data_IF_611697927920
#
_entry.id   IF_611697927920
#
_cell.length_a   1.000
_cell.length_b   1.000
_cell.length_c   1.000
_cell.angle_alpha   90.00
_cell.angle_beta   90.00
_cell.angle_gamma   90.00
#
_symmetry.space_group_name_H-M   'P 1'
#
loop_
_entity.id
_entity.type
_entity.pdbx_description
1 polymer ?
#
# COMPACT_ATOMS: atom_id res chain seq x y z
N UNK A 1 -73.65 -3.78 -8.45
CA UNK A 1 -74.45 -5.08 -8.73
C UNK A 1 -73.94 -6.18 -8.87
N UNK A 2 -74.80 -7.39 -7.75
CA UNK A 2 -75.43 -8.53 -7.62
C UNK A 2 -73.66 -8.88 -7.10
N UNK A 3 -73.93 -10.25 -5.90
CA UNK A 3 -75.03 -10.56 -5.20
C UNK A 3 -73.99 -11.76 -3.54
N UNK A 4 -74.11 -12.03 -2.81
CA UNK A 4 -74.12 -13.19 -1.80
C UNK A 4 -73.15 -14.27 -2.48
N UNK A 5 -72.99 -15.30 -1.45
CA UNK A 5 -73.40 -15.75 0.62
C UNK A 5 -71.87 -16.79 0.35
N UNK A 6 -71.69 -16.53 1.37
CA UNK A 6 -71.92 -16.96 2.82
C UNK A 6 -71.82 -18.45 3.03
N UNK A 7 -70.79 -18.99 4.19
CA UNK A 7 -70.83 -19.62 5.59
C UNK A 7 -70.64 -21.43 5.01
N UNK A 8 -70.37 -22.50 5.55
CA UNK A 8 -70.08 -22.87 6.86
C UNK A 8 -69.19 -23.86 7.27
N UNK A 9 -68.53 -24.00 8.61
CA UNK A 9 -68.02 -24.85 9.43
C UNK A 9 -68.34 -26.78 9.48
N UNK A 10 -66.87 -27.23 9.56
CA UNK A 10 -67.01 -28.09 10.27
C UNK A 10 -67.39 -29.95 10.00
N UNK A 11 -66.57 -30.39 10.64
CA UNK A 11 -66.38 -31.66 11.48
C UNK A 11 -65.26 -33.36 10.29
N UNK A 12 -64.49 -33.77 10.75
CA UNK A 12 -64.15 -35.06 10.62
C UNK A 12 -64.81 -36.10 11.18
N UNK A 13 -65.01 -37.57 10.66
CA UNK A 13 -63.94 -38.31 10.97
C UNK A 13 -63.57 -39.23 10.18
N UNK A 14 -62.45 -40.16 10.13
CA UNK A 14 -62.21 -41.91 10.37
C UNK A 14 -62.40 -42.91 9.23
N UNK A 15 -61.48 -43.37 9.36
CA UNK A 15 -61.02 -45.02 8.93
C UNK A 15 -61.36 -45.44 7.05
N UNK A 16 -60.23 -45.77 6.91
CA UNK A 16 -59.60 -47.15 6.41
C UNK A 16 -58.57 -47.59 5.81
N UNK A 17 -58.16 -48.51 5.82
CA UNK A 17 -56.61 -48.68 5.83
C UNK A 17 -56.28 -49.38 4.16
N UNK A 18 -55.16 -49.37 3.77
CA UNK A 18 -54.38 -50.17 2.48
C UNK A 18 -53.35 -50.24 3.09
N UNK A 19 -52.21 -51.43 3.01
CA UNK A 19 -51.08 -52.10 3.10
C UNK A 19 -50.41 -51.65 2.40
N UNK A 20 -49.47 -50.90 2.07
CA UNK A 20 -48.32 -51.31 1.42
C UNK A 20 -47.00 -51.19 1.31
N UNK A 21 -45.92 -52.11 1.11
CA UNK A 21 -45.17 -52.99 1.76
C UNK A 21 -44.15 -51.96 2.11
N UNK A 22 -42.80 -51.87 2.98
CA UNK A 22 -41.81 -51.55 3.26
C UNK A 22 -40.38 -52.13 2.19
N UNK A 23 -40.14 -50.84 1.45
CA UNK A 23 -38.35 -51.14 1.64
C UNK A 23 -37.11 -50.19 2.03
N UNK A 24 -36.34 -50.84 2.98
CA UNK A 24 -35.73 -49.71 3.59
C UNK A 24 -34.59 -49.00 3.00
N UNK A 25 -34.62 -48.02 2.19
CA UNK A 25 -33.39 -47.05 2.21
C UNK A 25 -33.20 -46.57 3.37
N UNK A 26 -31.55 -46.76 3.41
CA UNK A 26 -30.91 -46.59 4.13
C UNK A 26 -30.13 -44.99 4.34
N UNK A 27 -31.03 -44.18 4.92
CA UNK A 27 -30.18 -43.03 4.77
C UNK A 27 -29.14 -42.84 5.31
N UNK A 28 -28.20 -43.07 4.83
CA UNK A 28 -26.86 -42.43 5.53
C UNK A 28 -26.64 -41.41 5.76
N UNK A 29 -26.55 -40.64 6.51
CA UNK A 29 -26.54 -39.51 6.76
C UNK A 29 -25.12 -39.16 6.80
N UNK A 30 -24.81 -38.28 5.43
CA UNK A 30 -23.35 -37.69 5.96
C UNK A 30 -23.58 -36.44 6.44
N UNK A 31 -22.85 -36.76 7.68
CA UNK A 31 -22.70 -35.63 8.43
C UNK A 31 -21.42 -34.93 8.06
N UNK A 32 -22.00 -33.48 6.87
CA UNK A 32 -20.71 -33.51 6.49
C UNK A 32 -19.55 -32.20 7.29
N UNK A 33 -18.59 -32.68 8.20
CA UNK A 33 -17.89 -31.70 8.80
C UNK A 33 -17.31 -30.77 8.20
N UNK A 34 -17.92 -29.95 8.47
CA UNK A 34 -17.40 -28.51 8.02
C UNK A 34 -16.33 -28.12 9.21
N UNK A 35 -15.45 -28.54 8.63
CA UNK A 35 -14.13 -28.24 9.52
C UNK A 35 -14.07 -26.58 9.13
N UNK A 36 -14.50 -26.20 9.83
CA UNK A 36 -14.12 -24.48 9.70
C UNK A 36 -12.38 -24.34 9.91
N UNK A 37 -12.11 -23.95 8.78
CA UNK A 37 -10.35 -23.55 8.90
C UNK A 37 -10.08 -22.18 9.31
N UNK A 38 -9.74 -22.37 10.70
CA UNK A 38 -9.58 -21.32 11.53
C UNK A 38 -8.44 -20.77 10.39
N UNK A 39 -8.67 -19.30 10.64
CA UNK A 39 -8.09 -18.14 9.16
C UNK A 39 -6.48 -18.22 10.59
N UNK A 40 -5.68 -18.77 9.43
CA UNK A 40 -4.20 -18.65 9.92
C UNK A 40 -3.65 -17.23 10.00
N UNK A 41 -4.19 -16.66 11.26
CA UNK A 41 -3.20 -15.38 11.56
C UNK A 41 -1.94 -15.07 12.00
N UNK A 42 -1.20 -15.87 11.98
CA UNK A 42 0.10 -15.92 12.61
C UNK A 42 1.11 -17.18 11.61
N UNK A 43 2.47 -16.11 11.28
CA UNK A 43 2.99 -17.03 10.25
C UNK A 43 4.22 -17.12 11.41
N UNK A 44 5.06 -18.45 11.19
CA UNK A 44 6.37 -18.00 11.10
C UNK A 44 7.40 -18.70 10.42
N UNK A 45 8.05 -18.53 9.89
CA UNK A 45 9.55 -19.01 9.16
C UNK A 45 10.66 -18.97 9.52
N UNK A 46 11.21 -19.81 9.32
CA UNK A 46 12.74 -20.17 10.17
C UNK A 46 13.47 -20.62 8.44
N UNK A 47 14.45 -19.86 8.58
CA UNK A 47 14.47 -19.65 6.58
C UNK A 47 15.98 -20.59 6.66
N UNK A 48 16.79 -21.22 5.71
CA UNK A 48 17.43 -21.91 5.47
C UNK A 48 17.93 -23.52 6.36
N UNK A 49 18.57 -24.07 5.68
CA UNK A 49 19.02 -26.06 5.82
C UNK A 49 19.06 -25.75 7.50
N UNK A 50 18.89 -26.57 8.60
CA UNK A 50 19.23 -27.32 9.48
C UNK A 50 18.30 -27.52 10.25
N UNK A 51 18.35 -27.24 11.87
CA UNK A 51 17.53 -27.48 13.04
C UNK A 51 16.70 -26.60 13.01
N UNK A 52 15.20 -27.01 13.25
CA UNK A 52 14.65 -25.76 13.30
C UNK A 52 13.98 -25.44 14.33
N UNK A 53 13.63 -24.13 14.70
CA UNK A 53 12.84 -23.55 15.98
C UNK A 53 11.68 -23.97 16.35
N UNK A 54 11.32 -24.56 17.34
CA UNK A 54 9.80 -24.99 17.74
C UNK A 54 8.72 -23.90 16.98
N UNK A 55 7.92 -24.63 16.49
CA UNK A 55 6.75 -23.31 15.84
C UNK A 55 7.03 -22.63 15.14
N UNK A 56 7.81 -22.71 14.50
CA UNK A 56 9.00 -21.69 12.94
C UNK A 56 8.37 -23.34 11.64
N UNK A 57 7.65 -22.64 10.35
CA UNK A 57 8.30 -23.40 9.58
C UNK A 57 9.34 -23.10 8.41
N UNK A 58 9.95 -24.27 8.39
CA UNK A 58 11.14 -23.97 7.81
C UNK A 58 10.78 -23.61 6.29
N UNK A 59 11.84 -23.04 5.26
CA UNK A 59 12.47 -22.25 4.22
C UNK A 59 13.40 -22.33 3.37
N UNK A 60 13.53 -23.45 2.48
CA UNK A 60 14.46 -23.81 2.05
C UNK A 60 15.07 -22.98 0.57
N UNK A 61 15.92 -22.96 0.37
CA UNK A 61 16.27 -22.11 -1.17
C UNK A 61 15.08 -22.70 -1.97
N UNK A 62 14.43 -24.27 -2.46
CA UNK A 62 13.84 -24.84 -3.24
C UNK A 62 12.60 -24.53 -2.86
N UNK A 63 11.72 -23.74 -1.75
CA UNK A 63 10.37 -23.31 -1.90
C UNK A 63 9.83 -22.24 -2.74
N UNK A 64 9.41 -22.51 -3.40
CA UNK A 64 8.88 -21.58 -4.56
C UNK A 64 7.63 -21.57 -4.12
N UNK A 65 7.01 -19.97 -4.30
CA UNK A 65 5.53 -20.16 -3.85
C UNK A 65 4.64 -21.01 -4.78
N UNK A 66 3.75 -21.30 -4.34
CA UNK A 66 2.40 -21.92 -5.19
C UNK A 66 1.14 -21.67 -3.93
N UNK A 67 0.01 -21.44 -5.14
CA UNK A 67 -1.15 -20.85 -3.96
C UNK A 67 -1.43 -22.22 -2.95
N UNK A 68 -1.41 -23.02 -3.43
CA UNK A 68 -1.82 -24.30 -3.04
C UNK A 68 -1.08 -24.54 -1.46
N UNK A 69 0.24 -24.24 -1.64
CA UNK A 69 1.57 -24.06 -0.15
C UNK A 69 0.64 -22.93 0.33
N UNK A 70 0.42 -21.75 -0.11
CA UNK A 70 0.32 -20.88 0.43
C UNK A 70 1.75 -19.20 0.97
N UNK A 71 2.41 -20.06 0.77
CA UNK A 71 3.95 -19.23 0.76
C UNK A 71 4.81 -19.82 0.29
N UNK A 72 5.75 -19.30 -0.16
CA UNK A 72 7.28 -19.31 -0.68
C UNK A 72 7.80 -18.11 -1.30
N UNK A 73 8.88 -18.74 -2.18
CA UNK A 73 9.92 -17.73 -2.93
C UNK A 73 9.16 -17.20 -3.93
N UNK A 74 8.89 -16.05 -4.43
CA UNK A 74 8.07 -16.10 -5.75
C UNK A 74 8.76 -14.97 -6.60
N UNK A 75 8.34 -14.82 -8.18
CA UNK A 75 9.07 -13.92 -9.01
C UNK A 75 10.40 -14.65 -9.02
N UNK A 76 10.63 -15.86 -9.49
CA UNK A 76 11.80 -16.39 -10.01
C UNK A 76 13.24 -16.40 -8.78
N UNK A 77 12.72 -15.78 -8.04
CA UNK A 77 13.75 -15.62 -6.68
C UNK A 77 14.88 -16.42 -6.50
N UNK A 78 16.27 -16.10 -6.74
CA UNK A 78 17.19 -17.49 -6.56
C UNK A 78 18.21 -16.80 -5.27
N UNK A 79 17.93 -17.85 -4.14
CA UNK A 79 18.63 -17.86 -3.14
C UNK A 79 19.61 -18.71 -3.12
N UNK A 80 20.33 -18.57 -2.00
CA UNK A 80 21.52 -19.78 -1.38
C UNK A 80 21.19 -19.70 0.33
N UNK A 81 20.79 -21.12 0.73
CA UNK A 81 20.42 -21.53 1.68
C UNK A 81 21.85 -21.93 2.55
N UNK A 82 22.07 -21.74 4.20
CA UNK A 82 23.47 -22.01 4.74
C UNK A 82 22.82 -22.25 5.63
N UNK A 83 23.66 -22.82 6.84
CA UNK A 83 23.27 -23.16 7.97
C UNK A 83 24.66 -23.34 8.91
N UNK A 84 25.02 -22.31 9.77
CA UNK A 84 26.26 -21.95 10.20
C UNK A 84 26.40 -22.91 11.69
N UNK A 85 25.22 -23.82 12.52
CA UNK A 85 25.04 -24.35 13.50
C UNK A 85 25.72 -23.33 14.81
N UNK A 86 24.94 -22.46 14.83
CA UNK A 86 24.80 -21.08 15.53
C UNK A 86 23.99 -22.09 17.10
N UNK A 87 24.41 -21.43 18.30
CA UNK A 87 24.03 -21.59 19.39
C UNK A 87 22.37 -21.42 19.88
N UNK A 88 21.71 -20.77 18.48
CA UNK A 88 20.29 -19.92 18.22
C UNK A 88 20.29 -20.90 17.40
N UNK A 89 19.26 -21.37 17.22
CA UNK A 89 18.24 -22.21 16.52
C UNK A 89 17.77 -21.28 15.18
N UNK A 90 17.09 -19.95 15.76
CA UNK A 90 16.53 -19.08 14.93
C UNK A 90 17.21 -18.19 13.90
N UNK A 91 18.59 -18.62 14.60
CA UNK A 91 19.82 -17.67 13.88
C UNK A 91 20.78 -18.34 13.18
N UNK A 92 20.79 -20.27 13.61
CA UNK A 92 21.43 -21.17 12.92
C UNK A 92 21.38 -20.88 11.26
N UNK A 93 20.09 -20.90 10.58
CA UNK A 93 19.90 -21.25 8.95
C UNK A 93 20.07 -19.80 8.91
N UNK A 94 20.22 -19.47 7.57
CA UNK A 94 19.70 -18.32 6.69
C UNK A 94 19.62 -18.71 5.04
N UNK A 95 18.83 -17.84 4.63
CA UNK A 95 19.12 -17.48 3.37
C UNK A 95 19.80 -16.07 3.02
N UNK A 96 20.46 -16.09 1.98
CA UNK A 96 21.36 -14.73 1.54
C UNK A 96 21.18 -15.18 -0.01
N UNK A 97 21.21 -13.76 -0.85
CA UNK A 97 21.59 -13.24 -2.13
C UNK A 97 22.24 -11.30 -1.71
N UNK A 98 22.88 -11.76 -3.07
CA UNK A 98 22.96 -10.33 -3.41
C UNK A 98 21.99 -9.69 -4.93
N UNK A 99 21.16 -10.22 -5.09
CA UNK A 99 20.52 -9.92 -5.68
C UNK A 99 18.78 -9.53 -5.26
N UNK A 100 17.90 -8.80 -5.56
CA UNK A 100 16.75 -8.67 -5.05
C UNK A 100 15.99 -10.39 -5.17
N UNK A 101 15.64 -10.50 -4.32
CA UNK A 101 14.93 -11.56 -4.12
C UNK A 101 12.76 -11.28 -3.35
N UNK A 102 12.44 -11.96 -3.36
CA UNK A 102 10.83 -12.52 -2.70
C UNK A 102 10.28 -13.13 -2.37
N UNK A 103 9.36 -12.98 -0.99
CA UNK A 103 8.92 -14.00 -0.61
C UNK A 103 7.61 -13.72 -0.31
N UNK A 104 6.14 -14.72 -0.17
CA UNK A 104 4.98 -14.47 -0.64
C UNK A 104 4.19 -15.31 0.68
N UNK A 105 3.44 -14.98 0.99
CA UNK A 105 2.61 -15.66 1.98
C UNK A 105 1.18 -14.78 1.96
N UNK A 106 -0.16 -16.29 1.36
CA UNK A 106 -1.27 -15.53 1.45
C UNK A 106 -1.93 -15.46 2.82
N UNK A 107 -2.02 -14.19 2.46
CA UNK A 107 -2.98 -13.88 3.96
C UNK A 107 -4.13 -12.84 3.91
N UNK A 108 -5.33 -13.17 4.19
CA UNK A 108 -6.55 -12.24 4.28
C UNK A 108 -6.04 -10.72 3.84
N UNK A 109 -7.31 -10.13 3.69
CA UNK A 109 -6.88 -8.33 3.83
C UNK A 109 -6.55 -8.35 5.31
N UNK A 110 -6.16 -7.49 5.66
CA UNK A 110 -6.14 -6.71 6.86
C UNK A 110 -4.58 -5.70 7.09
N UNK A 111 -4.06 -5.38 8.26
CA UNK A 111 -2.81 -4.78 8.91
C UNK A 111 -2.17 -6.10 9.82
N UNK A 112 -1.11 -6.05 9.28
CA UNK A 112 0.09 -7.20 9.83
C UNK A 112 1.11 -6.51 10.19
N UNK A 113 1.44 -6.93 11.27
CA UNK A 113 2.94 -6.87 12.44
C UNK A 113 4.03 -7.85 11.77
N UNK A 114 4.85 -7.02 10.84
CA UNK A 114 6.06 -7.91 10.36
C UNK A 114 7.29 -7.78 11.11
N UNK A 115 7.84 -9.21 11.49
CA UNK A 115 8.90 -9.04 12.22
C UNK A 115 10.04 -9.69 11.35
N UNK A 116 11.10 -9.06 11.08
CA UNK A 116 12.06 -9.77 10.17
C UNK A 116 13.13 -9.53 10.98
N UNK A 117 14.19 -11.31 10.94
CA UNK A 117 15.22 -10.90 11.53
C UNK A 117 16.51 -11.43 10.70
N UNK A 118 17.25 -10.54 10.45
CA UNK A 118 18.60 -10.06 9.73
C UNK A 118 19.72 -10.54 9.90
N UNK A 119 20.73 -10.65 9.44
CA UNK A 119 21.64 -11.08 9.40
C UNK A 119 22.70 -12.32 9.20
N UNK A 120 24.22 -12.13 8.92
CA UNK A 120 25.04 -13.15 8.77
C UNK A 120 26.20 -13.60 9.66
N UNK A 121 26.15 -14.93 10.36
CA UNK A 121 27.57 -14.97 11.05
C UNK A 121 28.70 -14.68 10.80
N UNK A 122 28.79 -14.89 9.22
CA UNK A 122 30.46 -14.76 8.44
C UNK A 122 30.87 -13.66 7.93
N UNK A 123 29.45 -12.62 7.63
CA UNK A 123 29.46 -10.99 6.75
C UNK A 123 28.71 -9.84 7.25
N UNK A 124 29.26 -8.77 6.59
CA UNK A 124 28.57 -7.61 6.93
C UNK A 124 27.20 -7.95 6.04
N UNK A 125 25.87 -7.31 6.28
CA UNK A 125 24.69 -7.75 5.47
C UNK A 125 24.40 -5.61 5.34
N UNK A 126 23.74 -5.61 4.01
CA UNK A 126 23.14 -4.33 3.74
C UNK A 126 21.38 -5.04 3.62
N UNK A 127 20.65 -4.47 4.22
CA UNK A 127 18.94 -4.59 3.68
C UNK A 127 17.89 -3.88 3.09
N UNK A 128 17.44 -3.81 2.34
CA UNK A 128 16.21 -3.16 2.09
C UNK A 128 15.30 -3.64 1.97
N UNK A 129 14.11 -3.70 2.52
CA UNK A 129 12.66 -4.72 2.34
C UNK A 129 11.53 -3.64 1.93
N UNK A 130 11.04 -4.13 0.95
CA UNK A 130 9.89 -3.75 0.30
C UNK A 130 8.51 -4.58 0.47
N UNK A 131 7.38 -3.50 0.31
CA UNK A 131 6.30 -4.70 0.48
C UNK A 131 5.31 -3.95 -0.69
N UNK A 132 4.63 -5.48 -1.26
CA UNK A 132 3.70 -5.08 -2.55
C UNK A 132 4.34 -4.70 -3.52
N UNK A 133 3.61 -3.62 -4.30
CA UNK A 133 3.91 -2.41 -5.04
C UNK A 133 5.34 -1.74 -5.34
N UNK A 134 6.39 -1.92 -4.57
CA UNK A 134 7.40 -1.27 -3.79
C UNK A 134 7.42 -0.37 -2.49
N UNK A 135 6.29 -0.75 -1.99
CA UNK A 135 6.34 0.77 -0.25
C UNK A 135 7.73 0.16 0.55
N UNK A 136 8.65 1.44 0.76
CA UNK A 136 9.29 1.27 1.67
C UNK A 136 9.01 1.10 2.84
N UNK A 137 9.43 -0.25 3.26
CA UNK A 137 9.27 -0.75 4.80
C UNK A 137 10.50 -0.32 5.37
N UNK A 138 11.71 -0.82 5.44
CA UNK A 138 12.92 -0.55 6.04
C UNK A 138 14.40 -0.25 5.06
N UNK A 139 14.67 0.79 5.00
CA UNK A 139 16.00 1.24 4.61
C UNK A 139 17.44 0.96 4.82
N UNK A 140 17.63 0.71 4.14
CA UNK A 140 19.52 0.32 4.23
C UNK A 140 19.81 -0.28 5.73
N UNK A 141 18.88 -1.54 6.30
CA UNK A 141 19.48 -1.80 7.50
C UNK A 141 20.89 -2.67 7.52
N UNK A 142 21.72 -1.89 8.13
CA UNK A 142 23.34 -2.29 8.26
C UNK A 142 23.42 -3.50 9.15
N UNK A 143 24.02 -4.95 8.81
CA UNK A 143 24.19 -5.60 10.24
C UNK A 143 26.23 -5.90 9.65
N UNK A 144 26.99 -6.18 11.17
CA UNK A 144 28.24 -6.51 10.80
C UNK A 144 28.33 -8.24 10.96
N UNK A 145 28.99 -8.53 10.65
CA UNK A 145 29.62 -10.34 10.54
C UNK A 145 29.45 -10.64 12.39
N UNK A 146 28.35 -11.41 12.38
CA UNK A 146 28.05 -11.98 13.53
C UNK A 146 27.29 -10.99 14.10
N UNK A 147 26.65 -10.06 13.52
CA UNK A 147 25.58 -9.87 14.43
C UNK A 147 24.19 -9.77 13.59
N UNK A 148 22.67 -10.47 14.20
CA UNK A 148 22.26 -10.63 13.99
C UNK A 148 20.95 -9.40 14.51
N UNK A 149 20.01 -8.75 13.91
CA UNK A 149 18.99 -7.49 13.69
C UNK A 149 17.77 -8.04 13.90
N UNK A 150 16.70 -7.95 14.69
CA UNK A 150 15.52 -7.93 14.52
C UNK A 150 15.04 -6.22 14.26
N UNK A 151 13.62 -6.27 13.23
CA UNK A 151 13.07 -5.12 12.93
C UNK A 151 11.76 -5.51 12.71
N UNK A 152 11.02 -4.52 12.87
CA UNK A 152 9.27 -4.38 12.88
C UNK A 152 8.77 -3.69 12.51
N UNK A 153 7.70 -3.90 11.11
CA UNK A 153 7.12 -2.47 10.83
C UNK A 153 5.58 -3.20 10.56
N UNK A 154 4.66 -2.52 9.96
CA UNK A 154 3.48 -2.43 9.95
C UNK A 154 3.09 -2.66 8.22
N UNK A 155 2.67 -3.47 7.79
CA UNK A 155 1.96 -3.72 6.22
C UNK A 155 0.86 -3.93 6.37
N UNK A 156 -0.38 -2.75 5.35
CA UNK A 156 -1.56 -2.68 4.95
C UNK A 156 -1.48 -4.13 4.09
N UNK A 157 -2.13 -4.81 3.80
CA UNK A 157 -2.94 -5.88 2.60
C UNK A 157 -4.26 -5.56 2.26
N UNK A 158 -4.57 -4.97 1.27
CA UNK A 158 -5.92 -4.83 1.30
C UNK A 158 -6.84 -5.84 0.02
N UNK A 159 -7.87 -5.81 -0.51
CA UNK A 159 -8.22 -6.43 -1.54
C UNK A 159 -9.49 -5.60 -2.02
N UNK A 160 -9.99 -5.96 -4.19
CA UNK A 160 -11.31 -5.32 -4.27
C UNK A 160 -12.31 -5.31 -3.28
N UNK A 161 -12.94 -6.14 -2.64
CA UNK A 161 -14.19 -6.76 -2.36
C UNK A 161 -14.60 -5.48 -0.50
N UNK A 162 -15.62 -5.02 -1.17
CA UNK A 162 -16.59 -4.49 -0.47
C UNK A 162 -17.23 -5.06 0.49
N UNK A 163 -17.70 -4.75 1.29
CA UNK A 163 -18.80 -5.59 2.17
C UNK A 163 -20.12 -5.00 1.69
N UNK A 164 -20.75 -6.25 2.03
CA UNK A 164 -22.47 -6.14 1.02
C UNK A 164 -22.02 -6.25 -0.88
N UNK A 165 -20.76 -7.48 -0.93
CA UNK A 165 -20.69 -8.12 -2.22
C UNK A 165 -19.97 -7.29 -3.63
N UNK A 166 -19.96 -5.80 -2.93
CA UNK A 166 -19.49 -4.99 -4.25
C UNK A 166 -18.14 -4.90 -4.46
N UNK A 167 -17.24 -4.09 -5.09
CA UNK A 167 -15.68 -4.43 -5.81
C UNK A 167 -15.45 -3.53 -5.88
N UNK A 168 -14.20 -2.90 -5.96
CA UNK A 168 -13.61 -2.03 -6.57
C UNK A 168 -13.53 -1.99 -7.73
N UNK A 169 -13.53 -1.08 -8.91
CA UNK A 169 -13.92 -1.03 -10.34
C UNK A 169 -12.15 -0.84 -10.56
N UNK A 170 -11.32 -1.38 -11.02
CA UNK A 170 -9.87 -1.75 -11.26
C UNK A 170 -9.52 -1.15 -12.73
N UNK A 171 -8.21 -0.17 -13.44
CA UNK A 171 -8.23 -0.11 -14.38
C UNK A 171 -7.83 -1.86 -15.22
N UNK A 172 -7.59 -2.01 -16.20
CA UNK A 172 -6.77 -2.84 -16.73
C UNK A 172 -5.40 -3.03 -16.48
N UNK A 173 -4.63 -2.17 -16.61
CA UNK A 173 -3.24 -2.08 -15.61
C UNK A 173 -3.35 -2.57 -13.89
N UNK A 174 -4.31 -2.27 -13.57
CA UNK A 174 -4.10 -2.48 -11.85
C UNK A 174 -4.25 -4.12 -11.39
N UNK A 175 -5.40 -5.42 -12.33
CA UNK A 175 -5.18 -6.54 -12.61
C UNK A 175 -4.41 -7.08 -11.80
N UNK A 176 -2.83 -6.79 -12.72
CA UNK A 176 -1.69 -7.48 -12.31
C UNK A 176 -0.71 -6.74 -10.76
N UNK A 177 -1.29 -5.49 -10.66
CA UNK A 177 -0.66 -5.10 -9.54
C UNK A 177 -0.77 -5.91 -7.87
N UNK A 178 0.63 -5.89 -7.29
CA UNK A 178 0.43 -6.85 -5.99
C UNK A 178 -0.43 -6.36 -5.09
N UNK A 179 -0.43 -5.24 -5.37
CA UNK A 179 -1.66 -4.13 -4.45
C UNK A 179 -2.84 -4.79 -4.27
N UNK A 180 -3.64 -5.81 -5.20
CA UNK A 180 -5.12 -6.05 -5.25
C UNK A 180 -4.89 -7.62 -5.44
N UNK A 181 -3.88 -8.06 -5.18
CA UNK A 181 -3.97 -9.78 -5.15
C UNK A 181 -4.29 -10.23 -3.79
N UNK A 182 -4.20 -11.57 -3.83
CA UNK A 182 -4.85 -12.20 -2.66
C UNK A 182 -3.38 -13.36 -1.14
N UNK A 183 -2.35 -12.02 -1.63
CA UNK A 183 -0.90 -12.71 -0.75
C UNK A 183 -0.30 -11.21 -0.34
N UNK A 184 0.25 -11.59 0.83
CA UNK A 184 1.36 -10.34 1.30
C UNK A 184 2.70 -10.71 0.26
N UNK A 185 3.22 -9.78 -0.34
CA UNK A 185 4.66 -9.81 -0.61
C UNK A 185 5.51 -8.97 -0.75
N UNK A 186 6.60 -9.86 0.02
CA UNK A 186 8.11 -9.68 0.23
C UNK A 186 9.16 -9.21 -0.45
N UNK A 187 9.71 -8.12 -0.84
CA UNK A 187 11.20 -7.92 -1.24
C UNK A 187 12.38 -7.50 -0.44
N UNK A 188 13.64 -8.29 -1.00
CA UNK A 188 14.27 -8.07 -0.40
C UNK A 188 15.70 -7.88 -0.73
N UNK A 189 16.49 -6.70 -0.84
CA UNK A 189 17.52 -6.07 -1.30
C UNK A 189 18.49 -5.95 -1.24
N UNK A 190 19.79 -5.58 -1.95
CA UNK A 190 21.22 -5.51 -1.29
C UNK A 190 21.61 -7.03 -1.47
N UNK A 191 22.98 -7.00 -0.55
CA UNK A 191 23.26 -8.39 0.20
C UNK A 191 22.60 -8.25 1.62
N UNK A 192 21.36 -9.32 0.95
CA UNK A 192 20.52 -9.27 2.08
C UNK A 192 20.70 -11.22 3.08
N UNK A 193 21.06 -10.96 4.19
CA UNK A 193 20.99 -12.06 4.60
C UNK A 193 19.29 -12.43 5.58
N UNK A 194 18.62 -13.22 5.60
CA UNK A 194 17.50 -13.65 6.03
C UNK A 194 17.34 -14.44 6.67
N UNK A 195 17.14 -14.99 8.10
CA UNK A 195 17.32 -15.67 9.51
C UNK A 195 15.80 -15.97 9.74
N UNK A 196 14.40 -15.21 9.74
CA UNK A 196 13.50 -15.47 10.52
C UNK A 196 12.26 -14.57 10.06
N UNK A 197 11.08 -14.94 9.51
CA UNK A 197 10.26 -13.83 9.66
C UNK A 197 8.73 -14.37 10.18
N UNK A 198 8.57 -13.32 11.14
CA UNK A 198 6.59 -13.64 11.31
C UNK A 198 6.05 -12.69 11.00
N UNK A 199 4.79 -12.68 11.05
CA UNK A 199 4.13 -12.13 10.00
C UNK A 199 2.54 -12.35 10.93
N UNK A 200 2.10 -11.53 11.54
CA UNK A 200 0.99 -11.62 12.55
C UNK A 200 -0.09 -10.42 12.25
N UNK A 201 -1.62 -11.35 12.34
CA UNK A 201 -2.81 -10.02 11.70
C UNK A 201 -3.00 -9.15 13.07
N UNK A 202 -3.06 -8.10 12.62
CA UNK A 202 -2.81 -7.06 13.95
C UNK A 202 -4.75 -6.16 13.78
N UNK A 203 -4.77 -5.76 15.00
CA UNK A 203 -5.98 -5.03 14.88
C UNK A 203 -5.98 -3.37 15.63
N UNK A 204 -4.91 -3.72 16.64
CA UNK A 204 -4.58 -2.48 17.30
C UNK A 204 -3.71 -1.09 16.48
N UNK A 205 -3.41 -1.12 15.55
CA UNK A 205 -3.08 -0.31 14.34
C UNK A 205 -4.00 1.07 14.14
N UNK A 206 -3.61 1.97 13.78
CA UNK A 206 -4.05 3.21 13.07
C UNK A 206 -3.50 3.09 11.70
N UNK A 207 -4.87 3.18 10.89
CA UNK A 207 -5.04 3.00 9.58
C UNK A 207 -4.82 4.36 9.20
N UNK A 208 -3.76 4.99 8.46
CA UNK A 208 -3.75 6.11 7.53
C UNK A 208 -3.59 5.28 5.87
N UNK A 209 -5.19 5.98 5.64
CA UNK A 209 -5.45 5.83 4.07
C UNK A 209 -5.03 6.94 3.49
N UNK A 210 -4.81 6.64 2.39
CA UNK A 210 -4.79 7.98 1.13
C UNK A 210 -5.21 7.36 -0.37
N UNK A 211 -5.86 8.41 -0.27
CA UNK A 211 -6.90 8.87 -1.12
C UNK A 211 -5.86 9.81 -2.71
N UNK A 212 -5.78 9.22 -3.63
CA UNK A 212 -5.12 10.60 -4.62
C UNK A 212 -4.92 9.96 -5.74
N UNK A 213 -4.00 10.12 -6.68
CA UNK A 213 -3.29 9.92 -8.27
C UNK A 213 -2.52 9.46 -8.61
N UNK A 214 -1.50 9.59 -9.64
CA UNK A 214 -0.09 9.04 -9.98
C UNK A 214 1.10 9.53 -8.58
N UNK A 215 0.66 10.88 -7.97
CA UNK A 215 2.05 11.27 -7.48
C UNK A 215 1.43 10.49 -6.22
N UNK A 216 0.78 9.62 -5.93
CA UNK A 216 0.39 8.98 -4.48
C UNK A 216 0.54 7.85 -4.49
N UNK A 217 0.11 7.16 -6.02
CA UNK A 217 0.06 5.62 -6.00
C UNK A 217 1.09 4.94 -6.08
N UNK A 218 1.26 4.02 -5.07
CA UNK A 218 2.29 2.57 -5.70
C UNK A 218 2.55 2.38 -7.23
N UNK A 219 3.98 2.57 -7.65
CA UNK A 219 4.15 2.35 -8.72
C UNK A 219 4.47 0.81 -8.40
N UNK A 220 4.49 -0.12 -9.43
CA UNK A 220 5.08 -1.57 -9.71
C UNK A 220 6.60 -1.57 -10.40
N UNK A 221 6.70 -0.63 -11.18
CA UNK A 221 7.95 -0.99 -11.87
C UNK A 221 8.71 0.28 -12.18
N UNK A 222 9.87 -0.27 -12.09
CA UNK A 222 11.48 1.11 -12.40
C UNK A 222 11.15 1.90 -13.76
N UNK A 223 10.91 3.48 -13.28
CA UNK A 223 11.47 4.24 -12.42
C UNK A 223 10.62 4.91 -11.68
N UNK A 224 9.39 4.34 -12.11
CA UNK A 224 8.27 5.78 -11.98
C UNK A 224 8.03 5.16 -10.12
N UNK A 225 7.92 6.26 -8.92
CA UNK A 225 7.47 6.31 -8.28
C UNK A 225 6.65 7.57 -7.83
N UNK A 226 6.21 7.45 -6.52
CA UNK A 226 5.34 8.21 -5.65
C UNK A 226 5.29 8.57 -4.67
N UNK A 227 4.90 9.66 -3.63
CA UNK A 227 5.50 9.70 -2.42
C UNK A 227 4.96 8.64 -1.13
N UNK A 228 3.68 8.30 -1.52
CA UNK A 228 2.66 7.84 -1.06
C UNK A 228 3.13 5.96 -0.55
N UNK A 229 3.74 5.77 -1.89
CA UNK A 229 4.78 4.36 -1.72
C UNK A 229 5.85 4.57 -0.84
N UNK A 230 6.33 5.54 -0.32
CA UNK A 230 7.86 6.07 0.40
C UNK A 230 7.28 6.20 2.04
N UNK A 231 6.10 7.04 2.03
CA UNK A 231 5.88 7.16 3.30
C UNK A 231 5.35 6.00 4.75
N UNK A 232 5.73 4.59 4.12
CA UNK A 232 5.52 3.42 5.23
C UNK A 232 7.10 3.78 6.05
N UNK A 233 8.51 3.58 5.64
CA UNK A 233 9.70 3.83 6.29
C UNK A 233 9.73 5.08 7.69
N UNK A 234 8.72 6.05 7.33
CA UNK A 234 9.06 6.69 8.44
C UNK A 234 8.13 6.27 9.46
N UNK A 235 7.36 5.22 9.58
CA UNK A 235 6.82 5.16 11.11
C UNK A 235 7.27 3.50 11.30
N UNK A 236 7.00 3.82 12.85
CA UNK A 236 7.51 2.67 13.49
C UNK A 236 6.22 1.78 13.83
N UNK A 237 6.08 0.16 14.45
CA UNK A 237 4.51 0.04 14.73
C UNK A 237 4.24 1.11 15.57
N UNK A 238 2.71 1.11 14.80
CA UNK A 238 1.29 1.70 15.33
C UNK A 238 0.52 2.36 14.41
N UNK A 239 1.45 2.49 12.85
CA UNK A 239 0.84 2.96 12.29
C UNK A 239 1.00 1.71 11.20
N UNK A 240 -0.41 1.45 10.09
CA UNK A 240 -0.40 0.93 8.61
C UNK A 240 -0.63 1.89 7.73
N UNK A 241 0.08 2.16 6.73
CA UNK A 241 0.00 3.17 5.45
C UNK A 241 -1.26 2.04 4.47
N UNK A 242 -2.58 2.38 4.16
CA UNK A 242 -3.17 1.72 2.83
C UNK A 242 -3.45 2.40 1.92
N UNK A 243 -2.37 2.74 0.90
CA UNK A 243 -2.78 2.97 -0.30
C UNK A 243 -4.01 2.99 -1.72
N UNK A 244 -4.84 3.73 -1.42
CA UNK A 244 -5.69 3.52 -2.25
C UNK A 244 -5.75 4.23 -3.34
N UNK A 245 -4.72 5.35 -3.60
CA UNK A 245 -4.78 5.78 -4.69
C UNK A 245 -4.25 5.40 -6.05
N UNK A 246 -4.79 5.68 -7.29
CA UNK A 246 -4.21 5.27 -8.78
C UNK A 246 -4.33 6.28 -9.67
N UNK A 247 -3.16 5.98 -10.83
CA UNK A 247 -2.81 6.69 -11.44
C UNK A 247 -4.06 7.56 -12.59
N UNK A 248 -4.14 8.75 -12.90
CA UNK A 248 -4.83 9.48 -13.62
C UNK A 248 -6.14 9.77 -12.84
N UNK A 249 -6.39 9.46 -11.55
CA UNK A 249 -8.00 9.35 -10.76
C UNK A 249 -7.70 11.05 -10.71
N UNK A 250 -9.10 11.28 -10.35
CA UNK A 250 -10.09 12.35 -9.55
C UNK A 250 -10.14 12.14 -8.82
N UNK A 251 -10.91 13.25 -8.15
CA UNK A 251 -12.08 13.07 -6.83
C UNK A 251 -13.48 12.12 -7.53
N UNK A 252 -13.94 12.96 -8.78
CA UNK A 252 -14.99 11.86 -9.55
C UNK A 252 -14.90 10.80 -9.77
N UNK A 253 -13.86 10.41 -10.42
CA UNK A 253 -13.14 8.73 -10.40
C UNK A 253 -12.89 7.83 -9.91
N UNK A 254 -12.54 8.45 -8.50
CA UNK A 254 -12.31 7.63 -7.16
C UNK A 254 -13.29 7.19 -6.24
N UNK A 255 -14.57 8.23 -6.42
CA UNK A 255 -15.85 7.41 -5.83
C UNK A 255 -16.48 7.06 -6.90
N UNK A 256 -16.49 7.21 -8.65
CA UNK A 256 -16.83 5.98 -9.18
C UNK A 256 -16.44 4.87 -9.63
N UNK A 257 -14.86 4.88 -9.20
CA UNK A 257 -14.45 3.30 -9.01
C UNK A 257 -14.96 2.55 -7.65
N UNK A 258 -15.68 3.23 -6.79
CA UNK A 258 -16.22 2.87 -5.12
C UNK A 258 -14.81 2.88 -4.03
N UNK A 259 -13.54 3.14 -4.56
CA UNK A 259 -12.34 3.07 -3.50
C UNK A 259 -12.51 3.96 -2.28
N UNK A 260 -13.30 5.06 -2.53
CA UNK A 260 -13.50 5.85 -1.64
C UNK A 260 -14.73 4.71 -0.50
N UNK A 261 -15.84 4.22 -1.45
CA UNK A 261 -16.43 3.27 -0.71
C UNK A 261 -16.01 1.83 0.15
N UNK A 262 -14.63 1.78 -0.63
CA UNK A 262 -13.60 0.46 -0.12
C UNK A 262 -13.24 0.22 1.18
N UNK A 263 -12.27 1.91 1.29
CA UNK A 263 -11.70 2.94 2.48
C UNK A 263 -12.85 2.45 3.54
N UNK A 264 -14.24 3.35 3.45
CA UNK A 264 -15.15 3.50 4.71
C UNK A 264 -15.58 1.92 5.35
N UNK A 265 -15.98 0.98 4.68
CA UNK A 265 -16.16 -0.03 4.38
C UNK A 265 -14.95 -1.15 5.35
N UNK A 266 -13.78 -0.83 5.73
CA UNK A 266 -12.81 -1.01 6.39
C UNK A 266 -12.37 0.32 7.74
N UNK A 267 -12.89 1.35 7.29
CA UNK A 267 -11.76 2.26 8.20
C UNK A 267 -12.50 2.06 9.76
N UNK A 268 -12.03 2.32 10.82
CA UNK A 268 -12.27 2.61 12.11
C UNK A 268 -12.18 3.86 12.76
N UNK A 269 -12.52 3.84 13.57
CA UNK A 269 -12.46 5.59 14.55
C UNK A 269 -11.36 5.53 14.98
N UNK A 270 -10.73 6.81 14.71
CA UNK A 270 -9.75 7.43 14.84
C UNK A 270 -8.42 6.75 13.61
N UNK A 271 -8.92 6.05 12.46
CA UNK A 271 -7.93 5.85 11.21
C UNK A 271 -8.34 7.37 10.27
N UNK A 272 -7.04 7.61 9.60
CA UNK A 272 -7.23 8.55 8.70
C UNK A 272 -7.52 8.42 7.16
N UNK A 273 -7.43 9.83 6.96
CA UNK A 273 -7.54 9.48 5.50
C UNK A 273 -7.45 10.86 5.09
N UNK A 274 -5.95 10.67 3.95
CA UNK A 274 -5.66 11.88 3.35
C UNK A 274 -5.86 12.08 1.88
N UNK A 275 -6.22 13.07 1.71
CA UNK A 275 -6.91 13.19 0.08
C UNK A 275 -6.54 14.24 -0.35
N UNK A 276 -5.43 13.82 -1.71
CA UNK A 276 -4.66 14.56 -2.20
C UNK A 276 -4.98 14.25 -3.52
N UNK A 277 -5.94 15.55 -4.56
CA UNK A 277 -6.30 15.43 -6.21
C UNK A 277 -6.58 17.14 -6.57
N UNK A 278 -6.20 17.23 -7.46
CA UNK A 278 -6.26 18.62 -8.55
C UNK A 278 -5.88 18.52 -9.78
N UNK A 279 -4.57 17.43 -9.93
CA UNK A 279 -3.91 17.28 -10.88
C UNK A 279 -4.36 16.35 -12.33
N UNK A 280 -5.58 16.14 -11.88
CA UNK A 280 -6.21 15.82 -13.33
C UNK A 280 -7.73 16.19 -13.22
N UNK A 281 -8.33 16.66 -11.99
CA UNK A 281 -9.35 17.32 -12.19
C UNK A 281 -10.03 18.25 -12.21
N UNK A 282 -8.59 19.45 -12.33
CA UNK A 282 -8.12 20.43 -13.86
C UNK A 282 -8.69 20.17 -15.50
N UNK A 283 -8.16 18.91 -15.45
CA UNK A 283 -8.86 18.22 -16.95
C UNK A 283 -10.02 18.51 -17.12
N UNK A 284 -11.48 17.90 -15.88
CA UNK A 284 -12.35 17.62 -16.21
C UNK A 284 -13.35 19.00 -17.26
N UNK A 285 -14.17 18.42 -18.18
CA UNK A 285 -14.43 19.64 -18.99
C UNK A 285 -16.04 19.53 -18.87
N UNK A 286 -16.63 19.93 -18.14
CA UNK A 286 -18.52 20.06 -18.06
C UNK A 286 -19.22 21.33 -17.32
N UNK A 287 -20.73 22.03 -17.61
CA UNK A 287 -20.75 22.59 -17.16
C UNK A 287 -20.20 23.33 -15.38
N UNK A 288 -20.12 21.89 -14.79
CA UNK A 288 -20.15 21.80 -13.08
C UNK A 288 -19.06 21.90 -12.38
N UNK A 289 -18.19 21.68 -13.61
CA UNK A 289 -16.53 21.50 -13.38
C UNK A 289 -16.05 22.33 -13.03
N UNK A 290 -14.79 22.40 -12.01
CA UNK A 290 -13.88 23.77 -11.74
C UNK A 290 -13.86 23.59 -10.21
N UNK A 291 -12.35 23.86 -9.97
CA UNK A 291 -12.03 24.05 -8.76
C UNK A 291 -12.67 24.16 -7.54
N UNK A 292 -13.56 25.78 -7.76
CA UNK A 292 -14.72 26.01 -6.86
C UNK A 292 -16.36 25.28 -6.72
N UNK A 293 -16.32 24.78 -7.90
CA UNK A 293 -17.37 23.78 -8.31
C UNK A 293 -17.22 22.15 -7.66
N UNK A 294 -17.13 21.18 -8.47
CA UNK A 294 -17.48 20.02 -8.61
C UNK A 294 -16.04 19.22 -7.43
N UNK A 295 -15.20 20.02 -7.40
CA UNK A 295 -14.10 19.75 -6.91
C UNK A 295 -13.61 19.76 -5.65
N UNK A 296 -14.16 21.39 -4.69
CA UNK A 296 -14.76 21.73 -3.50
C UNK A 296 -15.82 21.05 -3.27
N UNK A 297 -17.25 20.34 -3.76
CA UNK A 297 -18.00 19.26 -3.49
C UNK A 297 -17.80 18.47 -3.17
N UNK A 298 -16.97 17.62 -3.89
CA UNK A 298 -16.61 16.24 -3.76
C UNK A 298 -15.47 16.23 -2.58
N UNK A 299 -14.90 17.25 -2.80
CA UNK A 299 -13.69 17.32 -1.55
C UNK A 299 -14.36 17.36 0.15
N UNK A 300 -15.20 18.52 0.38
CA UNK A 300 -15.94 18.14 1.05
C UNK A 300 -16.92 16.76 1.05
N UNK A 301 -17.42 16.24 0.68
CA UNK A 301 -17.81 14.91 0.31
C UNK A 301 -17.24 13.75 0.97
N UNK A 302 -16.18 13.75 0.87
CA UNK A 302 -15.20 12.89 1.34
C UNK A 302 -14.67 12.88 2.61
N UNK A 303 -14.49 14.35 3.11
CA UNK A 303 -14.37 15.03 4.81
C UNK A 303 -15.64 14.41 5.33
N UNK A 304 -16.93 14.09 4.95
CA UNK A 304 -18.18 14.40 5.65
C UNK A 304 -18.13 12.76 5.91
N UNK A 305 -18.06 12.21 4.59
CA UNK A 305 -17.97 10.33 4.44
C UNK A 305 -16.97 10.11 5.88
N UNK A 306 -15.92 10.30 5.62
CA UNK A 306 -14.83 10.12 6.75
C UNK A 306 -15.38 10.48 8.27
N UNK A 307 -16.03 11.77 8.26
CA UNK A 307 -15.99 11.85 9.95
C UNK A 307 -17.50 10.87 10.42
N UNK A 308 -18.24 10.65 9.53
CA UNK A 308 -19.19 10.13 10.22
C UNK A 308 -19.44 8.44 9.86
N UNK A 309 -17.77 7.91 10.04
CA UNK A 309 -16.92 6.94 9.90
C UNK A 309 -16.09 6.97 11.72
N UNK A 310 -16.21 8.25 12.20
CA UNK A 310 -15.32 8.86 13.48
C UNK A 310 -13.93 8.86 12.72
N UNK A 311 -13.24 8.67 11.61
CA UNK A 311 -12.40 9.09 10.96
C UNK A 311 -11.60 10.80 11.09
N UNK A 312 -10.69 10.77 10.41
CA UNK A 312 -9.68 11.92 10.68
C UNK A 312 -9.65 12.25 9.40
N UNK A 313 -10.30 13.29 8.43
CA UNK A 313 -10.01 13.49 7.18
C UNK A 313 -8.46 14.71 7.68
N UNK A 314 -7.65 14.69 6.54
CA UNK A 314 -6.25 15.26 6.28
C UNK A 314 -6.47 15.77 4.63
N UNK A 315 -6.68 17.35 4.81
CA UNK A 315 -6.52 17.64 3.32
C UNK A 315 -4.92 17.28 2.93
N UNK A 316 -4.78 17.30 1.80
CA UNK A 316 -3.55 17.34 0.90
C UNK A 316 -3.55 18.26 -0.57
N UNK A 317 -2.92 19.16 -0.50
CA UNK A 317 -2.63 20.01 -1.32
C UNK A 317 -2.25 19.20 -2.44
N UNK A 318 -2.12 19.35 -3.83
CA UNK A 318 -1.78 18.47 -4.70
C UNK A 318 -0.38 18.91 -4.88
N UNK A 319 0.79 18.37 -5.07
CA UNK A 319 2.27 18.43 -4.95
C UNK A 319 2.02 19.63 -6.66
N UNK A 320 3.00 20.70 -6.02
CA UNK A 320 3.76 21.52 -7.75
C UNK A 320 4.22 20.54 -8.42
N UNK A 321 3.53 21.35 -10.07
CA UNK A 321 4.77 20.23 -11.06
C UNK A 321 5.73 21.53 -11.33
N UNK A 322 7.08 20.15 -12.18
CA UNK A 322 8.00 20.91 -12.32
C UNK A 322 7.88 21.99 -13.40
N UNK A 323 8.14 22.88 -13.48
CA UNK A 323 7.65 24.19 -14.33
C UNK A 323 8.40 25.40 -13.75
N UNK A 324 8.87 26.28 -14.60
CA UNK A 324 9.97 26.97 -13.95
C UNK A 324 9.84 28.19 -15.04
N UNK A 325 9.31 29.59 -14.60
CA UNK A 325 9.34 30.73 -15.32
C UNK A 325 10.86 31.28 -15.97
N UNK A 326 10.74 32.75 -16.40
CA UNK A 326 11.99 33.15 -16.91
C UNK A 326 12.48 33.45 -15.96
N UNK A 327 12.23 33.85 -14.79
CA UNK A 327 13.05 33.70 -13.78
C UNK A 327 14.01 33.17 -12.90
N UNK A 328 13.27 31.68 -13.06
CA UNK A 328 14.30 30.43 -13.02
C UNK A 328 13.15 30.16 -11.43
N UNK A 329 11.87 30.59 -10.99
CA UNK A 329 10.97 29.85 -9.83
C UNK A 329 9.97 29.17 -10.78
N UNK A 330 9.53 28.35 -9.87
CA UNK A 330 8.29 27.02 -10.10
C UNK A 330 6.97 28.26 -10.20
N UNK A 331 6.57 28.07 -11.46
CA UNK A 331 5.16 28.32 -11.86
C UNK A 331 3.62 27.96 -11.26
N UNK A 332 2.55 27.96 -10.62
CA UNK A 332 1.42 27.45 -10.85
C UNK A 332 0.94 27.41 -11.64
N UNK A 333 0.80 26.14 -12.18
CA UNK A 333 0.46 25.21 -13.44
C UNK A 333 -0.69 24.73 -13.08
N UNK A 334 -1.81 24.60 -11.96
CA UNK A 334 -2.93 23.83 -11.38
C UNK A 334 -4.15 24.65 -10.80
N UNK A 335 -3.93 25.90 -12.04
CA UNK A 335 -4.84 26.47 -11.39
C UNK A 335 -4.92 27.24 -9.71
N UNK A 336 -6.60 27.30 -9.56
CA UNK A 336 -7.24 27.23 -8.45
C UNK A 336 -7.51 26.43 -7.61
N UNK A 337 -6.54 25.33 -7.89
CA UNK A 337 -7.14 24.10 -7.34
C UNK A 337 -6.08 23.53 -6.24
N UNK A 338 -5.25 24.26 -5.50
CA UNK A 338 -4.60 24.41 -4.61
C UNK A 338 -5.06 25.40 -3.33
N UNK A 339 -5.83 26.33 -4.06
CA UNK A 339 -6.41 27.11 -3.12
C UNK A 339 -7.60 26.85 -3.02
N UNK A 340 -8.13 25.80 -3.26
CA UNK A 340 -9.60 25.29 -3.26
C UNK A 340 -9.22 24.13 -2.10
N UNK A 341 -8.82 23.29 -2.09
CA UNK A 341 -8.25 22.67 -1.21
C UNK A 341 -7.87 23.11 -0.22
N UNK A 342 -7.12 24.21 0.39
CA UNK A 342 -6.73 25.48 1.15
C UNK A 342 -8.08 25.59 1.59
N UNK A 343 -9.02 26.21 1.19
CA UNK A 343 -10.42 26.81 1.03
C UNK A 343 -11.04 25.78 1.81
N UNK A 344 -11.64 24.65 1.45
CA UNK A 344 -12.38 23.33 1.86
C UNK A 344 -11.70 23.09 3.22
N UNK A 345 -9.98 23.07 3.55
CA UNK A 345 -9.56 22.26 4.64
C UNK A 345 -10.18 23.34 5.71
N UNK A 346 -10.08 24.49 5.91
CA UNK A 346 -10.53 25.96 6.72
C UNK A 346 -11.93 25.58 6.82
N UNK A 347 -13.05 25.97 5.85
CA UNK A 347 -14.17 25.91 5.99
C UNK A 347 -14.63 24.50 6.85
N UNK A 348 -13.76 23.42 6.49
CA UNK A 348 -14.31 22.17 7.33
C UNK A 348 -13.72 21.55 8.40
N UNK A 349 -13.33 23.06 8.72
CA UNK A 349 -12.13 22.84 10.12
C UNK A 349 -11.29 21.48 10.03
N UNK A 350 -10.79 21.05 9.18
CA UNK A 350 -9.99 19.36 8.86
C UNK A 350 -8.17 20.17 9.00
N UNK A 351 -7.12 19.15 9.45
CA UNK A 351 -5.67 19.67 9.05
C UNK A 351 -5.44 19.78 7.48
N UNK A 352 -4.55 20.57 7.30
CA UNK A 352 -3.92 20.55 5.78
C UNK A 352 -2.54 20.33 5.68
N UNK A 353 -2.57 19.33 5.14
CA UNK A 353 -1.12 19.51 4.78
C UNK A 353 -0.93 20.10 3.29
N UNK A 354 0.61 20.88 3.26
CA UNK A 354 -0.17 22.28 2.39
C UNK A 354 1.22 21.61 1.21
N UNK A 355 1.20 20.32 0.89
CA UNK A 355 2.79 20.23 -0.28
C UNK A 355 2.68 20.59 -1.50
N UNK A 356 1.69 21.26 -2.35
CA UNK A 356 1.71 22.16 -3.02
C UNK A 356 2.95 23.65 -2.70
N UNK A 357 2.79 24.01 -1.69
CA UNK A 357 3.51 24.99 -1.10
C UNK A 357 5.38 24.65 -0.58
N UNK A 358 4.78 23.60 0.13
CA UNK A 358 6.08 22.81 0.51
C UNK A 358 7.23 22.04 -0.81
N UNK A 359 6.19 21.45 -1.54
CA UNK A 359 7.00 20.96 -2.76
C UNK A 359 7.20 22.12 -4.04
N UNK A 360 6.80 23.38 -4.02
CA UNK A 360 7.53 24.59 -4.58
C UNK A 360 8.75 25.18 -3.86
N UNK A 361 9.15 25.01 -2.73
CA UNK A 361 10.37 25.16 -1.82
C UNK A 361 11.46 24.21 -2.52
N UNK A 362 10.82 23.10 -2.30
CA UNK A 362 12.18 22.19 -2.77
C UNK A 362 12.83 22.07 -4.38
N UNK A 363 11.25 22.33 -5.05
CA UNK A 363 12.16 22.49 -6.49
C UNK A 363 12.35 23.93 -6.56
N UNK A 364 12.46 24.94 -5.89
CA UNK A 364 13.03 26.19 -5.94
C UNK A 364 14.08 26.20 -5.55
N UNK A 365 14.34 25.28 -4.66
CA UNK A 365 15.83 25.01 -4.09
C UNK A 365 16.46 24.18 -4.74
N UNK A 366 16.01 23.36 -5.36
CA UNK A 366 17.28 22.76 -6.08
C UNK A 366 17.09 23.17 -7.88
N UNK A 367 16.85 24.19 -7.86
CA UNK A 367 16.32 25.04 -9.14
C UNK A 367 15.89 24.01 -10.62
N UNK A 368 16.05 25.16 -11.95
CA UNK A 368 15.46 24.40 -12.81
C UNK A 368 16.28 22.83 -13.17
N UNK A 369 17.42 23.04 -13.50
CA UNK A 369 18.25 21.77 -14.00
C UNK A 369 18.57 20.91 -13.20
N UNK A 370 18.70 21.12 -12.07
CA UNK A 370 19.05 20.03 -10.42
C UNK A 370 17.73 19.05 -10.37
N UNK A 371 16.53 19.68 -10.57
CA UNK A 371 15.48 18.97 -10.10
C UNK A 371 15.01 18.11 -10.97
N UNK A 372 15.62 18.06 -12.49
CA UNK A 372 15.34 16.88 -12.94
C UNK A 372 15.33 15.67 -12.45
N UNK A 373 16.38 15.74 -11.49
CA UNK A 373 16.48 14.14 -10.68
C UNK A 373 16.01 13.76 -9.76
N UNK A 374 14.73 14.68 -9.66
CA UNK A 374 13.59 14.11 -8.67
C UNK A 374 12.38 13.38 -9.79
N UNK A 375 12.39 13.85 -10.84
CA UNK A 375 11.80 13.02 -11.70
C UNK A 375 11.91 12.22 -12.26
N UNK A 376 11.64 11.48 -13.77
CA UNK A 376 11.60 10.97 -14.36
C UNK A 376 12.03 11.26 -15.86
N UNK A 377 13.59 11.38 -15.60
CA UNK A 377 14.36 12.04 -16.32
C UNK A 377 15.58 11.19 -17.01
N UNK A 378 15.65 10.82 -17.55
CA UNK A 378 16.69 9.61 -18.24
C UNK A 378 17.20 9.37 -19.38
N UNK A 379 18.25 9.54 -19.61
CA UNK A 379 18.87 9.20 -21.31
C UNK A 379 18.35 7.79 -21.58
N UNK A 380 18.23 7.45 -23.06
CA UNK A 380 17.83 6.44 -23.76
C UNK A 380 18.70 4.97 -22.92
N UNK A 381 17.96 4.18 -23.04
CA UNK A 381 18.59 3.17 -22.58
C UNK A 381 19.37 3.08 -20.93
N UNK A 382 18.43 4.08 -20.57
CA UNK A 382 18.72 3.96 -18.96
C UNK A 382 17.92 2.35 -18.28
N UNK A 383 16.60 2.05 -18.82
CA UNK A 383 16.10 0.94 -18.76
C UNK A 383 15.66 -0.06 -19.93
N UNK A 384 15.91 -1.18 -19.92
CA UNK A 384 15.45 -2.58 -20.78
C UNK A 384 14.00 -1.80 -21.43
N UNK A 385 14.57 -1.90 -22.95
CA UNK A 385 13.27 -1.74 -23.82
C UNK A 385 13.19 0.09 -24.26
N UNK A 386 14.11 0.82 -23.59
CA UNK A 386 14.02 2.13 -23.40
C UNK A 386 14.60 2.77 -24.57
N UNK A 387 14.46 3.01 -26.07
CA UNK A 387 15.04 3.47 -26.82
C UNK A 387 15.57 4.42 -27.11
N UNK A 388 14.41 5.22 -26.81
CA UNK A 388 14.28 7.03 -26.12
C UNK A 388 14.49 7.38 -24.97
N UNK A 389 15.06 8.80 -24.58
CA UNK A 389 15.25 9.30 -23.22
C UNK A 389 13.75 9.54 -22.85
N UNK A 390 13.53 9.34 -21.44
CA UNK A 390 11.98 9.61 -21.08
C UNK A 390 12.32 11.22 -20.36
N UNK A 391 11.58 12.23 -20.23
CA UNK A 391 11.55 13.07 -19.92
C UNK A 391 10.18 13.45 -19.35
N UNK A 392 9.61 13.36 -17.85
CA UNK A 392 8.81 13.72 -17.18
C UNK A 392 8.26 14.50 -16.96
N UNK A 393 7.65 15.66 -16.98
CA UNK A 393 8.11 17.21 -15.64
C UNK A 393 6.55 17.05 -14.49
N UNK A 394 6.32 15.44 -14.00
CA UNK A 394 4.69 15.51 -13.45
C UNK A 394 5.30 14.15 -12.39
N UNK A 395 5.75 13.20 -13.35
CA UNK A 395 6.02 11.71 -12.34
C UNK A 395 7.84 11.82 -11.70
N UNK A 396 7.68 11.30 -10.56
CA UNK A 396 8.41 11.05 -9.91
C UNK A 396 9.31 10.03 -10.19
N UNK A 397 10.75 9.77 -9.73
CA UNK A 397 11.43 9.03 -9.09
C UNK A 397 11.45 8.44 -7.99
N UNK A 398 12.32 7.47 -7.27
CA UNK A 398 11.98 6.82 -6.17
C UNK A 398 12.82 7.94 -5.13
N UNK A 399 14.18 8.84 -6.00
CA UNK A 399 14.69 9.83 -5.47
C UNK A 399 13.69 11.27 -4.96
N UNK A 400 12.97 11.63 -5.74
CA UNK A 400 12.14 13.08 -5.71
C UNK A 400 10.63 12.49 -4.47
N UNK A 401 10.15 11.29 -4.89
CA UNK A 401 9.17 10.10 -4.09
C UNK A 401 9.40 10.32 -2.73
N UNK A 402 10.72 9.88 -2.69
CA UNK A 402 11.23 10.44 -0.78
C UNK A 402 11.37 11.39 -0.23
N UNK A 403 11.77 12.57 -1.40
CA UNK A 403 11.76 13.71 -0.96
C UNK A 403 10.31 14.53 -0.68
N UNK A 404 9.66 13.81 -1.35
CA UNK A 404 8.27 14.83 -1.13
C UNK A 404 7.40 14.12 0.28
N UNK A 405 7.37 12.60 0.00
CA UNK A 405 7.15 12.05 1.48
C UNK A 405 7.57 12.73 2.83
N UNK A 406 8.82 13.05 2.79
CA UNK A 406 9.84 13.65 4.16
C UNK A 406 9.05 15.21 3.84
N UNK A 407 8.43 15.92 2.92
CA UNK A 407 7.46 17.14 2.69
C UNK A 407 6.13 16.77 3.71
N UNK A 408 5.74 15.90 3.47
CA UNK A 408 4.13 15.09 4.07
C UNK A 408 4.63 14.79 5.67
N UNK A 409 5.77 13.95 5.91
CA UNK A 409 6.37 13.99 7.12
C UNK A 409 6.31 15.46 8.26
N UNK A 410 7.18 16.12 7.04
CA UNK A 410 6.63 17.40 8.08
C UNK A 410 5.33 18.29 8.20
N UNK A 411 4.25 18.20 7.11
CA UNK A 411 3.05 18.62 7.55
C UNK A 411 2.53 17.91 8.54
N UNK A 412 2.66 16.35 8.46
CA UNK A 412 2.15 15.77 10.26
C UNK A 412 2.57 16.09 11.39
N UNK A 413 3.85 16.95 11.03
CA UNK A 413 4.35 17.07 12.76
C UNK A 413 3.85 18.82 12.42
N UNK A 414 3.94 19.30 11.60
CA UNK A 414 3.31 21.09 11.48
C UNK A 414 1.52 21.08 11.82
N UNK A 415 1.30 20.24 11.80
CA UNK A 415 -0.23 19.71 11.99
C UNK A 415 -0.98 19.06 13.20
N UNK A 416 0.45 18.77 14.04
CA UNK A 416 0.33 17.86 15.18
C UNK A 416 -0.48 16.56 15.24
N UNK A 417 -0.20 16.03 13.81
CA UNK A 417 -1.47 14.97 14.11
C UNK A 417 -0.60 14.23 14.46
N UNK A 418 -2.31 12.92 15.26
CA UNK A 418 -2.02 12.22 16.45
C UNK A 418 -0.90 11.13 15.86
N UNK A 419 -0.73 10.64 15.28
CA UNK A 419 0.18 9.79 14.40
C UNK A 419 1.13 10.42 14.48
N UNK A 420 1.81 11.70 14.09
CA UNK A 420 3.51 11.72 14.61
C UNK A 420 4.33 11.15 15.75
N UNK A 421 3.78 10.27 16.69
CA UNK A 421 4.13 9.23 18.09
C UNK A 421 4.95 8.50 17.63
N UNK A 422 4.49 8.02 16.32
CA UNK A 422 4.76 6.63 15.76
C UNK A 422 5.68 7.17 14.62
N UNK A 423 6.13 8.09 14.32
CA UNK A 423 7.48 8.12 14.23
C UNK A 423 8.61 7.74 14.17
N UNK A 424 9.58 6.90 13.27
CA UNK A 424 10.80 6.50 13.44
C UNK A 424 11.85 7.20 14.51
N UNK A 425 12.91 6.49 15.12
CA UNK A 425 13.39 7.07 16.24
C UNK A 425 14.93 8.00 15.52
N UNK A 426 15.10 7.28 14.43
CA UNK A 426 16.03 7.71 13.56
C UNK A 426 15.60 8.31 11.93
N UNK A 427 14.15 9.24 12.52
CA UNK A 427 13.99 10.43 11.55
C UNK A 427 15.20 11.11 10.40
N UNK A 428 15.33 11.02 9.34
CA UNK A 428 16.05 12.58 8.20
C UNK A 428 15.72 13.16 9.03
N UNK A 429 16.66 14.14 9.35
CA UNK A 429 16.77 15.95 9.25
C UNK A 429 16.20 16.16 7.85
N UNK A 430 14.96 16.77 7.67
CA UNK A 430 14.71 17.50 6.51
C UNK A 430 14.54 18.92 6.40
N UNK A 431 14.57 19.48 5.20
CA UNK A 431 14.43 20.71 5.00
C UNK A 431 14.37 21.04 3.69
N UNK A 432 12.61 21.59 3.24
CA UNK A 432 12.58 21.24 1.63
C UNK A 432 13.38 22.50 0.63
N UNK A 433 13.65 23.75 1.82
CA UNK A 433 14.93 24.83 0.91
C UNK A 433 16.56 24.15 1.13
N UNK A 434 16.40 23.11 1.51
CA UNK A 434 18.10 22.26 1.62
C UNK A 434 17.75 20.93 1.63
N UNK A 435 17.24 20.14 0.06
CA UNK A 435 16.88 19.10 -0.18
C UNK A 435 17.89 18.08 -0.04
N UNK A 436 17.88 16.85 0.07
CA UNK A 436 19.05 16.17 0.29
C UNK A 436 20.16 16.00 -1.07
N UNK A 437 21.29 15.74 -0.99
CA UNK A 437 21.79 15.55 -2.04
C UNK A 437 22.11 14.46 -2.76
N UNK A 438 21.03 14.48 -4.31
CA UNK A 438 20.90 13.05 -5.37
C UNK A 438 22.23 12.07 -5.44
N UNK A 439 23.23 12.79 -5.52
CA UNK A 439 24.07 12.05 -5.25
C UNK A 439 24.60 10.93 -4.21
N UNK A 440 23.77 11.18 -2.87
CA UNK A 440 23.88 10.72 -1.75
C UNK A 440 22.93 9.80 -1.98
N UNK A 441 21.59 9.87 -2.32
CA UNK A 441 20.85 9.01 -2.48
C UNK A 441 21.35 7.49 -2.75
N UNK A 442 20.86 7.17 -2.20
CA UNK A 442 20.74 5.23 -2.94
C UNK A 442 19.22 4.55 -3.04
N UNK A 443 18.86 3.86 -3.86
CA UNK A 443 17.49 3.06 -4.20
C UNK A 443 17.74 1.76 -4.81
N UNK A 444 17.68 0.63 -4.28
CA UNK A 444 18.24 -0.65 -4.31
C UNK A 444 17.25 -0.59 -5.89
N UNK A 445 17.33 -0.36 -6.87
CA UNK A 445 16.07 -0.90 -7.94
C UNK A 445 15.70 -2.33 -8.10
N UNK A 446 14.35 -2.82 -7.61
CA UNK A 446 13.62 -3.68 -8.54
C UNK A 446 13.69 -4.01 -9.38
N UNK A 447 13.70 -5.50 -9.94
CA UNK A 447 13.84 -6.33 -10.91
C UNK A 447 13.39 -6.01 -12.23
N UNK A 448 11.66 -5.35 -12.16
CA UNK A 448 10.56 -5.05 -12.75
C UNK A 448 11.17 -3.66 -13.34
N UNK A 449 10.94 -3.14 -14.95
CA UNK A 449 11.09 -1.78 -14.89
C UNK A 449 9.91 -1.17 -16.37
N UNK A 450 9.80 -0.36 -16.48
CA UNK A 450 8.59 -0.26 -17.39
C UNK A 450 9.01 1.19 -17.75
N UNK A 451 8.76 1.34 -19.84
CA UNK A 451 8.92 2.39 -20.06
C UNK A 451 7.12 3.07 -20.43
N UNK A 452 6.28 2.56 -19.68
CA UNK A 452 4.97 2.88 -19.91
C UNK A 452 4.81 4.19 -18.46
N UNK A 453 4.96 5.27 -19.51
CA UNK A 453 4.37 6.48 -18.34
C UNK A 453 3.14 6.03 -17.84
N UNK A 454 2.94 6.42 -16.23
CA UNK A 454 1.32 6.29 -15.18
C UNK A 454 1.06 7.08 -16.36
N UNK A 455 -0.63 6.79 -15.77
CA UNK A 455 -1.75 7.68 -16.13
C UNK A 455 -1.51 9.24 -15.15
N UNK A 456 -2.06 10.14 -15.89
CA UNK A 456 -1.45 11.84 -15.44
C UNK A 456 -0.71 12.36 -15.96
N UNK A 457 -1.29 13.41 -15.90
CA UNK A 457 -0.85 14.69 -17.08
C UNK A 457 -0.74 14.08 -18.40
#
# INVERSE_FOLDING_TARGET
>A
MNKTVETDRAANPNHMSIKKFIKPFIFLGLIVNLSQAQERNNYKFDFGPGQITKGYTQILPKDAYSKEKGYGFDFDSKVEGVNYEAKNLLTSGLVKSNKPFYFSVVVPEGNYKVVVTLGDPKGATLTTVKAESRRLMLEDVKTSAGQSLTKTFIVNVKDKHIAGGQLVSLKPRELTKLDWDDKLTLEFDHQTALQALEITKVEDQVTVFLAGNSTVVNQDDEPWASWGQMIPRFFKPGVAIANHAESGLTLGSFLGSKRLAKILSVMKPGDYLFIEFGHNDQKDKGPDDGAYKSYTERLKTFISEVKKKGGIPVVVTSTSRRSFGPDGKIVNTLGDFPDAARKVAAEEKVALIDLNATTSILFNALGEEPSKKAFVHYPANSYPGQDKALADNTHFNPYGAYEIAQCVILGIKEQQLGIAKYLVNDLPKFDPAKPDNPSNWHWPESPKSSVVKPDGN
#
